data_IF_545498440493
#
_entry.id   IF_545498440493
#
_cell.length_a   1.000
_cell.length_b   1.000
_cell.length_c   1.000
_cell.angle_alpha   90.00
_cell.angle_beta   90.00
_cell.angle_gamma   90.00
#
_symmetry.space_group_name_H-M   'P 1'
#
loop_
_entity.id
_entity.type
_entity.pdbx_description
1 polymer ?
#
# COMPACT_ATOMS: atom_id res chain seq x y z
N UNK A 1 10.01 -15.13 -16.27
CA UNK A 1 10.26 -14.69 -14.46
C UNK A 1 9.43 -13.63 -14.84
N UNK A 2 8.52 -13.31 -14.40
CA UNK A 2 6.83 -12.21 -14.51
C UNK A 2 8.05 -10.98 -13.52
N UNK A 3 8.42 -9.84 -13.52
CA UNK A 3 8.92 -8.88 -12.61
C UNK A 3 7.60 -8.02 -12.33
N UNK A 4 7.51 -8.62 -10.46
CA UNK A 4 6.59 -8.14 -9.68
C UNK A 4 7.24 -6.27 -9.46
N UNK A 5 5.86 -5.68 -10.38
CA UNK A 5 6.07 -4.42 -10.08
C UNK A 5 5.97 -4.04 -8.26
N UNK A 6 6.95 -2.69 -8.67
CA UNK A 6 7.64 -2.79 -7.10
C UNK A 6 7.80 -0.71 -6.92
N UNK A 7 6.80 -0.12 -6.38
CA UNK A 7 6.79 1.15 -6.29
C UNK A 7 7.33 2.02 -4.71
N UNK A 8 8.18 2.74 -5.10
CA UNK A 8 8.80 3.59 -3.56
C UNK A 8 7.88 4.49 -3.20
N UNK A 9 7.54 4.82 -2.29
CA UNK A 9 6.66 5.87 -1.91
C UNK A 9 7.88 6.99 -1.08
N UNK A 10 7.62 8.31 -1.12
CA UNK A 10 8.56 9.18 -0.57
C UNK A 10 7.84 10.16 0.21
N UNK A 11 8.45 10.80 0.97
CA UNK A 11 8.04 11.77 1.83
C UNK A 11 8.89 13.14 1.29
N UNK A 12 8.49 14.14 0.60
CA UNK A 12 9.53 14.45 -0.10
C UNK A 12 9.18 16.14 -0.29
N UNK A 13 7.92 16.48 0.63
CA UNK A 13 7.42 17.98 0.94
C UNK A 13 6.61 18.12 2.03
N UNK A 14 6.40 19.25 2.39
CA UNK A 14 5.18 19.84 3.50
C UNK A 14 4.25 19.55 2.15
N UNK A 15 2.54 19.44 2.71
CA UNK A 15 1.79 19.71 1.62
C UNK A 15 0.51 19.82 2.94
N UNK A 16 -0.52 20.64 2.38
CA UNK A 16 -1.73 21.33 3.12
C UNK A 16 -2.24 20.13 4.24
N UNK A 17 -2.08 18.99 4.46
CA UNK A 17 -2.62 17.82 4.94
C UNK A 17 -1.48 17.60 5.96
N UNK A 18 -0.16 18.19 5.80
CA UNK A 18 0.85 17.63 6.82
C UNK A 18 0.97 18.71 8.15
N UNK A 19 1.25 17.58 9.40
CA UNK A 19 0.66 18.55 10.63
C UNK A 19 1.95 19.07 10.53
N UNK A 20 1.89 20.52 10.98
CA UNK A 20 3.23 21.44 10.88
C UNK A 20 2.86 21.96 11.92
N UNK A 21 2.16 22.33 13.02
CA UNK A 21 2.01 23.11 14.23
C UNK A 21 2.68 22.34 15.72
N UNK A 22 3.92 23.45 15.81
CA UNK A 22 4.62 23.16 16.49
C UNK A 22 5.86 21.65 15.96
N UNK A 23 5.66 21.12 14.73
CA UNK A 23 6.40 20.17 14.32
C UNK A 23 7.52 21.19 13.49
N UNK A 24 8.84 19.92 14.01
CA UNK A 24 10.38 20.31 13.05
C UNK A 24 10.23 19.42 11.91
N UNK A 25 10.43 19.68 10.69
CA UNK A 25 10.46 18.52 9.50
C UNK A 25 11.75 19.15 8.74
N UNK A 26 12.37 17.65 8.38
CA UNK A 26 13.96 18.03 8.06
C UNK A 26 13.81 17.23 6.50
N UNK A 27 13.96 17.34 5.33
CA UNK A 27 14.18 16.55 4.40
C UNK A 27 15.60 16.22 3.87
N UNK A 28 15.81 14.95 3.87
CA UNK A 28 17.13 14.59 4.41
C UNK A 28 17.12 14.05 3.09
N UNK A 29 19.03 13.23 2.34
CA UNK A 29 19.17 12.45 1.47
C UNK A 29 18.24 10.82 1.62
N UNK A 30 18.51 10.47 3.06
CA UNK A 30 18.30 9.47 3.59
C UNK A 30 16.57 9.18 3.86
N UNK A 31 15.98 10.09 3.42
CA UNK A 31 14.85 10.27 4.25
C UNK A 31 13.88 11.40 5.16
N UNK A 32 13.03 11.72 6.12
CA UNK A 32 12.50 12.82 6.54
C UNK A 32 12.16 12.66 7.83
N UNK A 33 12.76 13.89 8.54
CA UNK A 33 12.86 13.72 9.82
C UNK A 33 11.50 14.43 10.51
N UNK A 34 10.91 14.02 11.38
CA UNK A 34 10.06 14.63 11.88
C UNK A 34 10.60 14.42 13.39
N UNK A 35 9.86 15.90 14.20
CA UNK A 35 9.78 15.89 15.42
C UNK A 35 8.33 16.88 15.82
N UNK A 36 7.40 16.15 17.00
CA UNK A 36 6.81 17.18 17.56
C UNK A 36 6.20 16.05 19.06
N UNK A 37 6.79 16.90 19.72
CA UNK A 37 6.65 16.24 21.31
C UNK A 37 5.08 16.71 21.85
N UNK A 38 4.33 17.73 21.38
CA UNK A 38 3.28 18.03 21.80
C UNK A 38 2.07 17.84 20.62
N UNK A 39 2.16 16.89 19.41
CA UNK A 39 0.91 16.34 18.90
C UNK A 39 -0.25 15.67 19.52
N UNK A 40 -1.36 15.63 19.18
CA UNK A 40 -1.94 14.82 19.94
C UNK A 40 -1.89 13.62 19.39
N UNK A 41 -2.34 12.29 20.18
CA UNK A 41 -2.55 10.81 19.45
C UNK A 41 -3.66 11.35 18.55
N UNK A 42 -3.61 10.39 17.82
CA UNK A 42 -4.85 10.18 16.70
C UNK A 42 -4.69 10.63 15.67
N UNK A 43 -4.12 12.00 15.49
CA UNK A 43 -3.74 13.00 14.35
C UNK A 43 -3.11 12.54 13.47
N UNK A 44 -3.55 12.92 12.11
CA UNK A 44 -2.90 12.64 11.05
C UNK A 44 -1.03 13.63 10.67
N UNK A 45 -0.30 12.57 11.13
CA UNK A 45 0.53 13.34 10.23
C UNK A 45 1.59 13.58 8.93
N UNK A 46 1.00 12.68 8.43
CA UNK A 46 1.13 13.12 6.74
C UNK A 46 0.01 11.92 6.35
N UNK A 47 0.04 12.60 4.78
CA UNK A 47 -1.18 11.92 3.79
C UNK A 47 -0.63 12.10 2.20
N UNK A 48 -0.76 10.56 2.00
CA UNK A 48 -0.64 10.47 0.35
C UNK A 48 -1.66 10.21 -0.39
N UNK A 49 -1.72 10.35 -1.56
CA UNK A 49 -2.70 10.71 -2.70
C UNK A 49 -2.61 9.97 -3.84
N UNK A 50 -3.50 9.07 -4.54
CA UNK A 50 -3.12 8.62 -5.90
C UNK A 50 -3.69 9.95 -6.76
N UNK A 51 -4.71 10.40 -6.35
CA UNK A 51 -5.52 11.60 -6.91
C UNK A 51 -5.41 12.88 -6.49
N UNK A 52 -5.63 13.88 -6.57
CA UNK A 52 -5.45 15.61 -5.99
C UNK A 52 -5.53 15.95 -6.80
N UNK A 53 -6.71 17.18 -6.39
CA UNK A 53 -7.00 18.45 -7.02
C UNK A 53 -6.43 19.38 -7.32
N UNK A 54 -5.61 19.58 -8.04
CA UNK A 54 -4.56 20.57 -7.63
C UNK A 54 -4.78 22.41 -7.62
N UNK A 55 -6.30 22.29 -8.30
CA UNK A 55 -6.99 23.57 -8.06
C UNK A 55 -7.19 24.15 -6.46
N UNK A 56 -7.03 22.95 -6.00
CA UNK A 56 -7.81 23.20 -4.03
C UNK A 56 -6.36 22.62 -3.54
N UNK A 57 -5.26 21.56 -3.40
CA UNK A 57 -4.42 21.29 -2.80
C UNK A 57 -3.52 21.74 -3.08
N UNK A 58 -2.79 22.26 -3.76
CA UNK A 58 -1.78 22.43 -4.41
C UNK A 58 -0.25 21.28 -4.71
N UNK A 59 -0.82 20.06 -4.41
CA UNK A 59 0.24 18.80 -4.11
C UNK A 59 0.00 18.13 -5.56
N UNK A 60 0.59 17.65 -5.75
CA UNK A 60 0.99 16.34 -7.16
C UNK A 60 0.56 15.08 -5.84
N UNK A 61 0.16 14.17 -6.99
CA UNK A 61 -0.32 12.59 -6.88
C UNK A 61 0.90 12.17 -6.36
N UNK A 62 1.07 11.20 -5.42
CA UNK A 62 2.40 10.88 -4.52
C UNK A 62 2.08 9.33 -4.26
N UNK A 63 0.97 8.79 -5.07
CA UNK A 63 0.66 7.20 -4.92
C UNK A 63 0.56 6.51 -6.56
N UNK A 64 1.10 5.66 -6.56
CA UNK A 64 1.16 4.63 -7.96
C UNK A 64 -0.32 4.45 -8.26
N UNK A 65 -0.78 4.25 -9.68
CA UNK A 65 -1.91 3.35 -10.00
C UNK A 65 -1.88 2.18 -9.57
N UNK A 66 -2.36 1.37 -8.77
CA UNK A 66 -2.88 0.31 -8.49
C UNK A 66 -3.82 -0.60 -9.15
N UNK A 67 -3.60 -2.03 -9.95
CA UNK A 67 -4.33 -2.76 -10.48
C UNK A 67 -5.41 -3.43 -9.63
N UNK A 68 -6.94 -3.27 -10.08
CA UNK A 68 -7.86 -3.79 -9.83
C UNK A 68 -7.88 -5.46 -9.07
N UNK A 69 -8.39 -5.71 -7.95
CA UNK A 69 -8.32 -7.41 -8.07
C UNK A 69 -6.88 -7.89 -7.68
N UNK A 70 -5.46 -7.21 -7.95
CA UNK A 70 -4.24 -7.37 -7.50
C UNK A 70 -3.97 -7.09 -6.27
N UNK A 71 -3.32 -8.59 -5.54
CA UNK A 71 -2.64 -8.59 -4.43
C UNK A 71 -0.92 -7.49 -4.50
N UNK A 72 -0.71 -6.93 -3.26
CA UNK A 72 0.03 -6.12 -3.18
C UNK A 72 0.72 -6.45 -1.58
N UNK A 73 1.55 -6.06 -1.16
CA UNK A 73 3.08 -5.70 0.04
C UNK A 73 3.24 -5.01 0.06
N UNK A 74 2.54 -4.42 1.18
CA UNK A 74 3.29 -2.68 1.55
C UNK A 74 4.06 -3.39 2.72
N UNK A 75 5.17 -2.24 2.63
CA UNK A 75 6.12 -2.27 3.90
C UNK A 75 6.43 -0.80 4.12
N UNK A 76 6.65 -0.57 5.20
CA UNK A 76 6.66 0.81 5.60
C UNK A 76 7.85 0.75 6.50
N UNK A 77 9.15 1.61 6.04
CA UNK A 77 10.10 1.61 6.46
C UNK A 77 10.67 2.97 7.37
N UNK A 78 10.03 3.05 8.43
CA UNK A 78 10.07 4.39 9.46
C UNK A 78 11.07 3.44 10.72
N UNK A 79 11.65 4.39 11.68
CA UNK A 79 11.91 4.82 12.77
C UNK A 79 11.29 5.84 13.40
N UNK A 80 11.13 5.06 14.45
CA UNK A 80 10.07 5.84 15.89
C UNK A 80 10.74 5.66 16.95
N UNK A 81 10.29 6.94 17.89
CA UNK A 81 10.70 7.49 19.01
C UNK A 81 9.44 7.55 19.65
N UNK A 82 8.85 7.50 20.92
CA UNK A 82 9.20 5.66 21.14
C UNK A 82 8.90 4.56 20.16
N UNK A 83 9.41 3.56 20.30
CA UNK A 83 9.25 2.54 18.83
C UNK A 83 7.93 1.81 19.04
N UNK A 84 6.76 1.96 17.34
CA UNK A 84 5.78 1.45 17.40
C UNK A 84 5.12 2.51 17.29
N UNK A 85 5.22 3.63 17.83
CA UNK A 85 4.78 4.90 17.94
C UNK A 85 3.61 5.79 17.02
N UNK A 86 3.82 5.07 15.10
CA UNK A 86 3.06 5.64 14.20
C UNK A 86 2.21 4.54 13.60
N UNK A 87 1.09 4.29 13.19
CA UNK A 87 0.48 3.60 12.14
C UNK A 87 0.38 4.62 10.73
N UNK A 88 -0.23 3.26 10.20
CA UNK A 88 -0.89 3.61 8.68
C UNK A 88 -2.48 3.43 8.59
N UNK A 89 -2.90 4.10 7.85
CA UNK A 89 -4.29 3.62 7.34
C UNK A 89 -4.21 3.82 5.93
N UNK A 90 -4.96 3.20 5.58
CA UNK A 90 -5.16 2.79 3.78
C UNK A 90 -6.42 2.68 3.88
N UNK A 91 -7.37 3.77 2.90
CA UNK A 91 -8.09 4.01 2.98
C UNK A 91 -8.92 4.30 1.36
N UNK A 92 -9.35 3.07 0.73
CA UNK A 92 -10.21 2.97 -0.40
C UNK A 92 -11.34 3.84 -0.50
N UNK A 93 -11.66 4.64 -1.88
CA UNK A 93 -12.61 5.12 -2.27
C UNK A 93 -13.54 4.62 -3.73
N UNK A 94 -14.95 4.64 -3.93
CA UNK A 94 -15.40 4.94 -4.81
C UNK A 94 -15.42 5.95 -5.98
N UNK A 95 -15.36 5.94 -7.06
CA UNK A 95 -15.12 6.90 -8.02
C UNK A 95 -16.56 7.71 -7.58
N UNK A 96 -17.82 8.06 -6.87
CA UNK A 96 -18.48 9.28 -6.32
C UNK A 96 -17.90 9.63 -4.56
N UNK A 97 -16.53 9.09 -4.53
CA UNK A 97 -16.05 9.76 -3.11
C UNK A 97 -16.16 8.88 -2.24
N UNK A 98 -17.42 8.14 -1.81
CA UNK A 98 -17.41 7.38 -0.76
C UNK A 98 -16.66 6.48 -0.48
N UNK A 99 -16.48 6.06 0.85
CA UNK A 99 -15.62 5.11 1.32
C UNK A 99 -16.10 3.93 1.23
N UNK A 100 -15.30 2.97 0.62
CA UNK A 100 -15.39 1.63 0.77
C UNK A 100 -15.03 0.28 1.28
N UNK A 101 -13.52 0.95 1.95
CA UNK A 101 -12.87 -0.15 3.09
C UNK A 101 -11.83 0.82 3.56
N UNK A 102 -11.73 0.88 4.75
CA UNK A 102 -10.16 0.90 5.78
C UNK A 102 -8.66 0.17 6.55
N UNK A 103 -7.70 0.03 5.67
CA UNK A 103 -7.27 -0.86 6.49
C UNK A 103 -6.20 -0.67 7.08
N UNK A 104 -5.86 -0.56 8.70
CA UNK A 104 -5.03 -0.23 9.38
C UNK A 104 -3.83 -0.95 9.23
N UNK A 105 -2.91 -0.25 9.21
CA UNK A 105 -1.68 -1.11 8.99
C UNK A 105 -0.53 -0.71 10.21
N UNK A 106 -0.79 -1.57 11.58
CA UNK A 106 0.70 -1.50 12.56
C UNK A 106 1.90 -2.01 12.49
N UNK A 107 2.11 -3.17 11.68
CA UNK A 107 2.90 -3.54 11.32
C UNK A 107 4.06 -3.25 10.03
N UNK A 108 5.12 -3.58 10.09
CA UNK A 108 6.31 -3.21 9.26
C UNK A 108 5.78 -3.46 7.62
N UNK A 109 4.97 -4.95 7.71
CA UNK A 109 4.67 -5.46 6.66
C UNK A 109 3.19 -5.88 6.41
N UNK A 110 2.68 -5.55 5.67
CA UNK A 110 1.15 -6.26 5.32
C UNK A 110 1.03 -6.45 3.81
N UNK A 111 -0.18 -7.60 3.66
CA UNK A 111 -0.54 -8.13 2.68
C UNK A 111 -1.55 -7.47 2.30
N UNK A 112 -2.62 -6.88 1.06
CA UNK A 112 -3.73 -6.50 1.21
C UNK A 112 -4.39 -6.77 -0.79
N UNK A 113 -5.39 -6.69 -0.83
CA UNK A 113 -6.13 -6.97 -2.13
C UNK A 113 -6.72 -5.27 -2.46
N UNK A 114 -6.24 -4.73 -3.38
CA UNK A 114 -7.13 -4.20 -3.88
C UNK A 114 -8.08 -3.92 -4.50
N UNK A 115 -9.11 -3.12 -4.22
CA UNK A 115 -10.57 -3.73 -4.27
C UNK A 115 -10.93 -3.38 -5.60
N UNK A 116 -11.68 -4.61 -6.22
CA UNK A 116 -11.93 -4.24 -7.84
C UNK A 116 -13.15 -2.71 -7.82
N UNK A 117 -13.76 -2.51 -6.94
CA UNK A 117 -14.97 -1.31 -6.50
C UNK A 117 -14.03 -0.18 -6.86
N UNK A 118 -12.52 -0.01 -5.98
CA UNK A 118 -11.86 0.76 -5.47
C UNK A 118 -11.87 2.01 -6.63
N UNK A 119 -11.61 2.66 -6.78
CA UNK A 119 -11.50 4.14 -8.19
C UNK A 119 -10.32 4.68 -7.56
N UNK A 120 -9.84 5.02 -6.17
CA UNK A 120 -8.66 5.80 -5.62
C UNK A 120 -8.94 5.43 -4.27
N UNK A 121 -7.25 4.99 -3.19
CA UNK A 121 -6.76 5.13 -2.66
C UNK A 121 -6.21 6.38 -1.85
N UNK A 122 -5.80 6.38 -0.38
CA UNK A 122 -4.74 7.19 0.33
C UNK A 122 -3.92 5.97 1.37
N UNK A 123 -3.25 6.53 1.75
CA UNK A 123 -2.80 6.02 2.53
C UNK A 123 -1.83 7.48 4.02
N UNK A 124 -2.83 7.38 5.08
CA UNK A 124 -2.32 8.29 6.47
C UNK A 124 -1.54 7.73 7.01
N UNK A 125 -0.48 8.54 7.55
CA UNK A 125 0.46 8.36 8.85
C UNK A 125 0.03 9.08 10.14
N UNK A 126 -0.23 8.28 10.98
CA UNK A 126 -1.16 8.44 12.38
C UNK A 126 -0.32 8.45 13.58
N UNK A 127 -0.13 9.65 13.84
CA UNK A 127 0.74 9.48 15.46
C UNK A 127 -0.26 8.76 16.54
N UNK A 128 0.56 7.92 17.15
CA UNK A 128 0.24 7.25 18.08
C UNK A 128 1.36 7.79 19.37
N UNK A 129 0.91 8.45 19.85
CA UNK A 129 2.17 9.02 20.70
C UNK A 129 3.58 8.96 20.50
N UNK A 130 3.81 9.45 19.10
CA UNK A 130 4.84 9.19 18.39
C UNK A 130 6.01 11.06 19.06
N UNK A 131 7.07 10.84 19.26
CA UNK A 131 7.95 12.07 19.58
C UNK A 131 8.96 12.75 18.67
N UNK A 132 9.55 11.65 17.58
CA UNK A 132 10.00 11.74 16.76
C UNK A 132 10.43 10.89 15.99
N UNK A 133 10.64 10.89 14.25
CA UNK A 133 10.59 9.60 13.36
C UNK A 133 11.40 10.10 12.61
N UNK A 134 12.23 8.81 11.71
CA UNK A 134 12.80 9.07 10.71
C UNK A 134 11.97 8.04 9.29
N UNK A 135 11.52 9.06 8.38
CA UNK A 135 10.51 7.99 7.42
C UNK A 135 11.70 8.20 6.20
N UNK A 136 11.72 6.64 5.63
CA UNK A 136 12.43 6.32 4.85
C UNK A 136 11.71 6.77 3.56
N UNK A 137 10.44 5.28 3.57
CA UNK A 137 9.76 4.81 2.29
C UNK A 137 8.97 4.13 3.05
N UNK A 138 7.71 4.17 1.80
CA UNK A 138 6.58 2.89 1.69
C UNK A 138 7.11 2.46 0.68
N UNK A 139 7.52 0.69 0.69
CA UNK A 139 7.47 -0.06 -0.75
C UNK A 139 5.96 -0.86 -1.02
N UNK A 140 5.37 -0.83 -2.23
CA UNK A 140 4.49 -1.23 -2.41
C UNK A 140 5.13 -2.13 -3.72
N UNK A 141 4.89 -3.30 -3.67
CA UNK A 141 4.80 -4.45 -4.53
C UNK A 141 4.26 -5.28 -4.63
N UNK A 142 3.56 -5.34 -6.04
CA UNK A 142 2.63 -6.89 -6.85
C UNK A 142 3.46 -7.90 -6.30
N UNK A 143 1.94 -8.79 -5.81
CA UNK A 143 2.21 -10.08 -5.45
C UNK A 143 1.75 -11.25 -6.49
N UNK A 144 2.35 -11.84 -7.47
CA UNK A 144 1.68 -12.56 -7.79
C UNK A 144 1.57 -13.89 -7.16
N UNK A 145 0.22 -14.77 -6.91
CA UNK A 145 -0.21 -15.65 -6.12
C UNK A 145 0.38 -17.03 -7.17
N UNK A 146 1.39 -17.47 -6.74
CA UNK A 146 2.15 -18.89 -7.28
C UNK A 146 0.92 -19.86 -7.44
N UNK A 147 -0.44 -19.75 -6.75
CA UNK A 147 -1.67 -20.44 -7.12
C UNK A 147 -1.76 -20.37 -8.57
N UNK A 148 -2.50 -19.06 -9.06
CA UNK A 148 -2.87 -18.93 -10.33
C UNK A 148 -2.41 -20.08 -11.58
N UNK A 149 -0.96 -20.32 -11.70
CA UNK A 149 -0.42 -20.89 -12.77
C UNK A 149 -0.20 -22.82 -11.98
N UNK A 150 -0.38 -22.93 -11.16
CA UNK A 150 -0.27 -24.23 -10.86
C UNK A 150 -1.73 -25.11 -10.91
N UNK A 151 -3.32 -24.01 -10.82
CA UNK A 151 -4.79 -24.52 -10.73
C UNK A 151 -4.38 -24.66 -12.48
N UNK A 152 -4.24 -23.83 -13.34
CA UNK A 152 -3.96 -24.27 -15.24
C UNK A 152 -3.24 -25.46 -15.06
N UNK A 153 -2.17 -25.68 -14.48
CA UNK A 153 -1.23 -26.63 -15.27
C UNK A 153 -2.00 -28.02 -14.49
N UNK A 154 -2.30 -28.10 -13.21
CA UNK A 154 -3.03 -29.89 -13.18
C UNK A 154 -4.62 -29.84 -12.89
N UNK A 155 -5.23 -29.03 -13.97
CA UNK A 155 -6.24 -29.37 -14.62
C UNK A 155 -6.08 -29.68 -15.69
N UNK A 156 -5.31 -29.17 -16.81
CA UNK A 156 -4.59 -29.55 -18.30
C UNK A 156 -4.16 -30.77 -18.10
N UNK A 157 -3.30 -31.01 -16.98
CA UNK A 157 -3.05 -32.72 -16.92
C UNK A 157 -3.26 -33.46 -16.67
N UNK A 158 -4.58 -33.58 -15.24
CA UNK A 158 -5.67 -34.32 -15.57
C UNK A 158 -6.62 -34.54 -16.38
N UNK A 159 -7.17 -33.28 -17.29
CA UNK A 159 -7.97 -33.65 -18.75
C UNK A 159 -6.95 -34.55 -19.64
N UNK A 160 -5.59 -34.46 -20.15
CA UNK A 160 -4.95 -35.42 -21.22
C UNK A 160 -4.61 -37.12 -20.18
N UNK A 161 -4.12 -36.94 -18.84
CA UNK A 161 -4.49 -38.07 -18.42
C UNK A 161 -5.49 -39.04 -18.36
N UNK A 162 -7.21 -38.84 -18.37
CA UNK A 162 -8.22 -38.53 -18.63
C UNK A 162 -8.58 -39.40 -19.96
N UNK A 163 -8.08 -38.62 -20.80
CA UNK A 163 -8.23 -38.11 -22.52
C UNK A 163 -7.52 -39.76 -22.86
N UNK A 164 -6.35 -40.01 -22.21
CA UNK A 164 -5.21 -41.46 -22.65
C UNK A 164 -6.11 -42.28 -22.05
N UNK A 165 -6.34 -42.67 -20.84
CA UNK A 165 -7.45 -43.67 -20.34
C UNK A 165 -8.34 -44.21 -21.08
N UNK A 166 -9.18 -43.19 -21.92
CA UNK A 166 -10.31 -43.26 -22.65
C UNK A 166 -10.07 -44.20 -23.97
N UNK A 167 -8.79 -43.77 -24.21
CA UNK A 167 -8.43 -44.01 -26.03
C UNK A 167 -7.77 -45.70 -25.42
N UNK A 168 -7.13 -46.02 -24.40
CA UNK A 168 -6.59 -47.15 -24.02
C UNK A 168 -7.64 -48.33 -24.17
N UNK A 169 -8.87 -47.83 -23.64
CA UNK A 169 -9.94 -48.57 -22.78
C UNK A 169 -11.15 -49.12 -24.44
N UNK A 170 -11.08 -48.13 -25.45
CA UNK A 170 -11.63 -48.55 -26.65
C UNK A 170 -10.67 -48.97 -27.47
N UNK A 171 -9.50 -49.62 -27.47
CA UNK A 171 -8.45 -50.57 -28.21
C UNK A 171 -8.38 -51.99 -27.80
N UNK A 172 -9.63 -52.44 -27.78
CA UNK A 172 -10.01 -54.34 -27.47
C UNK A 172 -10.77 -54.23 -28.26
#
# INVERSE_FOLDING_TARGET
MGINASFNILWRSTQRHTYQHGSIIRFCSNGTYFENQLMPSGLQIHLWCMTTRFDNDGSTPSLPILKKGYRYRLMCDVETYPANSVYFIITFYRKNDTELQQLMVKEKCKYFEYPKEAYRYEIRMINAACQRLMFRRIVLTEVHSATDTEVSTTHFDNKVKQVHQIIQRTRV
#
